data_IF_932807617950
#
_entry.id   IF_932807617950
#
_cell.length_a   1.000
_cell.length_b   1.000
_cell.length_c   1.000
_cell.angle_alpha   90.00
_cell.angle_beta   90.00
_cell.angle_gamma   90.00
#
_symmetry.space_group_name_H-M   'P 1'
#
loop_
_entity.id
_entity.type
_entity.pdbx_description
1 polymer ?
#
# COMPACT_ATOMS: atom_id res chain seq x y z
N UNK A 1 -29.15 -36.90 40.14
CA UNK A 1 -29.36 -35.31 39.92
C UNK A 1 -28.80 -35.18 38.04
N UNK A 2 -30.14 -35.05 37.54
CA UNK A 2 -30.41 -35.08 35.77
C UNK A 2 -29.99 -33.33 35.57
N UNK A 3 -28.65 -32.97 35.20
CA UNK A 3 -28.41 -31.68 34.00
C UNK A 3 -29.11 -31.56 32.77
N UNK A 4 -30.00 -30.89 32.61
CA UNK A 4 -30.89 -31.00 31.16
C UNK A 4 -29.82 -29.51 30.69
N UNK A 5 -29.04 -30.04 29.54
CA UNK A 5 -27.94 -29.09 28.57
C UNK A 5 -29.56 -28.59 27.81
N UNK A 6 -29.69 -27.15 27.78
CA UNK A 6 -31.12 -26.49 26.79
C UNK A 6 -29.34 -26.33 25.41
N UNK A 7 -29.97 -26.61 24.16
CA UNK A 7 -29.43 -26.57 23.23
C UNK A 7 -30.16 -25.23 22.38
N UNK A 8 -28.77 -24.10 22.58
CA UNK A 8 -29.63 -23.04 21.53
C UNK A 8 -29.41 -22.78 20.27
N UNK A 9 -30.48 -23.33 19.68
CA UNK A 9 -29.97 -23.26 18.26
C UNK A 9 -29.63 -22.05 17.48
N UNK A 10 -28.29 -22.18 16.63
CA UNK A 10 -28.26 -20.73 16.12
C UNK A 10 -28.71 -20.95 14.58
N UNK A 11 -29.79 -19.77 14.30
CA UNK A 11 -30.60 -19.68 13.39
C UNK A 11 -29.39 -18.83 11.84
N UNK A 12 -28.77 -18.81 10.99
CA UNK A 12 -28.55 -18.50 9.69
C UNK A 12 -29.79 -17.83 9.38
N UNK A 13 -29.80 -16.42 9.46
CA UNK A 13 -30.31 -15.90 8.82
C UNK A 13 -29.75 -14.75 7.40
N UNK A 14 -29.58 -15.13 6.26
CA UNK A 14 -29.90 -14.56 5.03
C UNK A 14 -30.05 -13.40 5.09
N UNK A 15 -29.98 -11.79 5.17
CA UNK A 15 -30.61 -10.70 4.72
C UNK A 15 -30.33 -9.67 3.89
N UNK A 16 -30.71 -9.43 3.75
CA UNK A 16 -30.69 -8.64 1.73
C UNK A 16 -29.67 -7.34 2.62
N UNK A 17 -29.11 -6.45 1.79
CA UNK A 17 -28.19 -5.74 2.00
C UNK A 17 -29.69 -4.20 2.32
N UNK A 18 -29.39 -3.80 3.33
CA UNK A 18 -29.96 -2.72 4.04
C UNK A 18 -28.79 -1.36 3.67
N UNK A 19 -29.04 -0.09 2.95
CA UNK A 19 -27.72 1.10 2.58
C UNK A 19 -27.82 1.75 4.64
N UNK A 20 -26.82 1.44 5.23
CA UNK A 20 -26.27 2.16 6.47
C UNK A 20 -24.72 2.89 5.91
N UNK A 21 -24.66 3.78 6.02
CA UNK A 21 -23.56 4.52 5.68
C UNK A 21 -23.08 4.55 6.82
N UNK A 22 -21.33 3.48 6.72
CA UNK A 22 -20.11 3.32 8.00
C UNK A 22 -19.41 4.13 7.88
N UNK A 23 -18.67 5.40 8.44
CA UNK A 23 -17.92 5.93 7.86
C UNK A 23 -16.72 5.06 7.85
N UNK A 24 -15.92 3.74 7.21
CA UNK A 24 -14.81 2.89 7.66
C UNK A 24 -13.83 3.71 6.82
N UNK A 25 -12.97 4.45 6.51
CA UNK A 25 -11.82 4.40 6.17
C UNK A 25 -10.97 3.39 5.79
N UNK A 26 -11.29 2.30 5.35
CA UNK A 26 -10.78 0.79 4.98
C UNK A 26 -11.11 0.23 3.74
N UNK A 27 -10.11 0.42 2.63
CA UNK A 27 -10.38 -0.20 0.96
C UNK A 27 -11.64 0.62 0.53
N UNK A 28 -11.51 1.43 0.69
CA UNK A 28 -12.56 2.38 -0.29
C UNK A 28 -11.51 2.82 -1.34
N UNK A 29 -11.01 2.13 -2.01
CA UNK A 29 -9.80 2.16 -3.42
C UNK A 29 -10.49 1.43 -3.63
N UNK A 30 -10.71 0.20 -3.59
CA UNK A 30 -11.12 -0.97 -4.54
C UNK A 30 -12.82 -0.77 -5.13
N UNK A 31 -13.47 0.28 -5.18
CA UNK A 31 -14.63 0.66 -5.56
C UNK A 31 -14.74 0.32 -6.75
N UNK A 32 -14.72 -0.84 -7.74
CA UNK A 32 -14.07 -1.57 -9.38
C UNK A 32 -14.03 -3.06 -8.68
N UNK A 33 -13.51 -3.64 -7.77
CA UNK A 33 -13.42 -5.27 -7.22
C UNK A 33 -14.42 -5.09 -6.36
N UNK A 34 -15.00 -6.87 -6.56
CA UNK A 34 -16.20 -7.11 -5.95
C UNK A 34 -15.71 -7.70 -4.40
N UNK A 35 -14.70 -6.78 -3.93
CA UNK A 35 -14.51 -7.03 -2.39
C UNK A 35 -15.67 -7.28 -1.31
N UNK A 36 -16.60 -7.51 -1.91
CA UNK A 36 -17.62 -7.87 -0.86
C UNK A 36 -18.30 -9.17 -0.98
N UNK A 37 -17.19 -10.21 -1.81
CA UNK A 37 -17.72 -11.34 -1.80
C UNK A 37 -16.64 -12.44 -0.70
N UNK A 38 -17.40 -12.52 0.78
CA UNK A 38 -16.69 -13.49 1.56
C UNK A 38 -16.86 -13.64 3.13
N UNK A 39 -16.71 -12.05 3.72
CA UNK A 39 -16.26 -11.75 4.64
C UNK A 39 -17.93 -12.65 5.79
N UNK A 40 -17.06 -13.41 6.57
CA UNK A 40 -17.75 -14.25 7.74
C UNK A 40 -18.36 -12.97 8.63
N UNK A 41 -19.65 -13.05 8.38
CA UNK A 41 -19.76 -12.20 9.96
C UNK A 41 -20.64 -12.84 11.02
N UNK A 42 -20.38 -12.62 12.19
CA UNK A 42 -20.68 -13.15 13.39
C UNK A 42 -21.54 -11.70 13.93
N UNK A 43 -22.91 -11.69 14.59
CA UNK A 43 -23.17 -10.59 15.35
C UNK A 43 -24.18 -10.90 16.67
N UNK A 44 -24.23 -10.02 17.56
CA UNK A 44 -25.05 -10.50 18.69
C UNK A 44 -26.48 -9.47 18.60
N UNK A 45 -26.44 -8.64 19.76
CA UNK A 45 -27.21 -8.05 20.02
C UNK A 45 -27.39 -6.60 19.25
N UNK A 46 -25.97 -5.77 19.88
CA UNK A 46 -25.21 -4.97 19.88
C UNK A 46 -23.83 -4.78 19.12
N UNK A 47 -23.56 -6.37 18.89
CA UNK A 47 -21.87 -6.50 18.18
C UNK A 47 -21.75 -7.01 17.49
N UNK A 48 -20.82 -6.98 15.86
CA UNK A 48 -20.52 -7.53 14.97
C UNK A 48 -18.70 -7.64 15.05
N UNK A 49 -18.57 -8.91 14.42
CA UNK A 49 -17.34 -9.44 14.18
C UNK A 49 -17.47 -9.82 12.34
N UNK A 50 -16.76 -9.36 11.51
CA UNK A 50 -16.30 -9.74 10.15
C UNK A 50 -14.82 -10.26 10.42
N UNK A 51 -14.62 -11.50 9.80
CA UNK A 51 -13.62 -12.45 9.33
C UNK A 51 -13.64 -12.39 8.19
N UNK A 52 -12.50 -11.91 7.36
CA UNK A 52 -11.80 -11.17 6.07
C UNK A 52 -10.84 -11.83 5.54
N UNK A 53 -10.09 -11.85 3.95
CA UNK A 53 -8.89 -11.65 4.06
C UNK A 53 -8.92 -11.82 2.27
N UNK A 54 -7.53 -12.12 2.14
CA UNK A 54 -7.19 -12.41 0.81
C UNK A 54 -5.89 -13.44 0.74
N UNK A 55 -5.39 -14.19 -0.06
CA UNK A 55 -4.56 -14.85 -0.27
C UNK A 55 -4.50 -14.72 -1.80
N UNK A 56 -2.83 -14.46 -2.14
CA UNK A 56 -2.53 -14.04 -3.56
C UNK A 56 -1.32 -15.30 -3.50
N UNK A 57 -1.12 -15.64 -5.21
CA UNK A 57 0.30 -16.23 -5.55
C UNK A 57 0.80 -16.07 -7.06
N UNK A 58 1.95 -15.48 -7.40
CA UNK A 58 2.21 -15.14 -8.81
C UNK A 58 3.61 -15.53 -8.76
N UNK A 59 3.11 -16.66 -10.34
CA UNK A 59 4.55 -17.09 -11.07
C UNK A 59 5.44 -15.69 -11.50
N UNK A 60 6.32 -14.94 -11.33
CA UNK A 60 7.08 -14.18 -11.21
C UNK A 60 8.59 -14.56 -12.28
N UNK A 61 8.97 -14.41 -13.67
CA UNK A 61 9.69 -14.25 -13.70
C UNK A 61 10.66 -13.06 -14.48
N UNK A 62 11.80 -13.11 -14.29
CA UNK A 62 12.62 -11.66 -14.27
C UNK A 62 14.32 -11.71 -15.48
N UNK A 63 14.56 -10.21 -15.80
CA UNK A 63 15.57 -10.48 -16.79
C UNK A 63 16.18 -9.35 -16.54
N UNK A 64 16.95 -9.04 -15.77
CA UNK A 64 18.41 -8.09 -15.57
C UNK A 64 19.17 -7.50 -16.33
N UNK A 65 19.48 -6.85 -16.68
CA UNK A 65 20.54 -6.47 -18.23
C UNK A 65 20.90 -4.52 -17.72
N UNK A 66 21.78 -4.38 -18.41
CA UNK A 66 22.56 -3.09 -18.18
C UNK A 66 23.82 -2.74 -17.40
N UNK A 67 24.15 -1.90 -17.16
CA UNK A 67 25.23 -1.11 -16.28
C UNK A 67 24.68 -1.41 -14.59
N UNK A 68 25.59 -1.79 -14.05
CA UNK A 68 25.05 -1.95 -12.65
C UNK A 68 24.83 0.01 -11.76
N UNK A 69 23.62 -0.06 -11.18
CA UNK A 69 23.24 1.19 -10.27
C UNK A 69 23.24 0.21 -8.93
N UNK A 70 23.60 1.28 -8.16
CA UNK A 70 23.73 1.15 -6.89
C UNK A 70 22.55 1.93 -5.83
N UNK A 71 22.56 1.50 -4.67
CA UNK A 71 21.32 2.30 -4.00
C UNK A 71 19.98 1.60 -3.52
N UNK A 72 19.03 2.41 -4.09
CA UNK A 72 17.35 1.45 -3.80
C UNK A 72 17.14 1.58 -5.27
N UNK A 73 17.93 0.91 -6.46
CA UNK A 73 17.64 0.81 -7.85
C UNK A 73 17.16 -0.82 -7.86
N UNK A 74 15.55 -0.51 -8.07
CA UNK A 74 14.99 -1.57 -8.62
C UNK A 74 15.03 -2.81 -9.46
N UNK A 75 15.83 -1.73 -10.44
CA UNK A 75 16.40 -2.98 -11.73
C UNK A 75 17.79 -3.35 -11.65
N UNK A 76 17.99 -2.72 -10.50
CA UNK A 76 19.66 -3.63 -9.91
C UNK A 76 19.68 -4.81 -10.11
N UNK A 77 20.76 -5.64 -10.42
CA UNK A 77 20.82 -7.15 -9.89
C UNK A 77 20.51 -7.22 -8.56
N UNK A 78 20.94 -6.85 -7.82
CA UNK A 78 20.93 -7.08 -6.32
C UNK A 78 19.39 -7.24 -5.61
N UNK A 79 18.46 -6.28 -6.35
CA UNK A 79 17.74 -5.97 -6.08
C UNK A 79 16.61 -6.58 -6.49
N UNK A 80 16.62 -6.80 -8.17
CA UNK A 80 15.59 -7.05 -8.89
C UNK A 80 15.84 -8.21 -9.13
N UNK A 81 16.93 -8.67 -9.42
CA UNK A 81 17.66 -10.57 -9.97
C UNK A 81 18.04 -11.18 -8.50
N UNK A 82 18.46 -10.59 -7.33
CA UNK A 82 18.83 -11.50 -6.50
C UNK A 82 20.56 -11.84 -6.34
N UNK A 83 21.07 -10.30 -8.11
CA UNK A 83 22.54 -10.76 -7.92
C UNK A 83 23.01 -11.81 -9.68
N UNK A 84 21.16 -12.42 -10.26
CA UNK A 84 21.70 -13.27 -11.25
C UNK A 84 21.38 -12.13 -12.32
N UNK A 85 21.85 -12.41 -13.75
CA UNK A 85 20.71 -12.13 -14.69
C UNK A 85 19.69 -12.85 -14.94
N UNK A 86 18.77 -13.49 -14.43
CA UNK A 86 17.62 -13.72 -14.57
C UNK A 86 17.09 -14.41 -13.31
N UNK A 87 15.86 -14.14 -12.68
CA UNK A 87 15.10 -14.92 -11.44
C UNK A 87 14.00 -16.10 -11.89
N UNK A 88 13.58 -16.36 -11.26
CA UNK A 88 11.69 -16.78 -11.02
C UNK A 88 11.73 -17.25 -10.20
N UNK A 89 10.53 -16.91 -9.50
CA UNK A 89 10.06 -16.79 -7.97
C UNK A 89 8.77 -16.98 -8.11
N UNK A 90 8.00 -17.68 -7.34
CA UNK A 90 6.33 -17.73 -6.61
C UNK A 90 6.48 -17.31 -5.10
N UNK A 91 5.48 -16.80 -5.65
CA UNK A 91 5.02 -15.78 -3.94
C UNK A 91 4.01 -14.52 -4.22
N UNK A 92 3.73 -13.87 -3.14
CA UNK A 92 2.75 -12.45 -2.77
C UNK A 92 3.30 -11.94 -4.38
N UNK A 93 2.20 -11.19 -4.59
CA UNK A 93 2.26 -9.75 -5.40
C UNK A 93 2.52 -8.40 -4.37
N UNK A 94 2.23 -7.17 -5.05
CA UNK A 94 2.36 -5.80 -4.24
C UNK A 94 1.70 -5.93 -2.73
N UNK A 95 0.07 -6.98 -2.30
CA UNK A 95 -0.13 -7.25 -1.46
C UNK A 95 0.62 -8.39 -0.44
N UNK A 96 0.97 -8.46 0.63
CA UNK A 96 0.85 -10.05 1.01
C UNK A 96 -0.20 -10.60 1.33
N UNK A 97 -0.51 -11.73 1.44
CA UNK A 97 -1.79 -12.15 2.50
C UNK A 97 -2.21 -11.72 3.61
N UNK A 98 -3.58 -11.70 4.10
CA UNK A 98 -3.75 -10.90 4.55
C UNK A 98 -5.12 -12.19 5.59
N UNK A 99 -4.97 -12.41 6.73
CA UNK A 99 -6.22 -12.71 7.84
C UNK A 99 -6.83 -11.11 8.94
N UNK A 100 -7.86 -10.59 7.90
CA UNK A 100 -8.37 -9.46 8.69
C UNK A 100 -9.54 -9.27 9.88
N UNK A 101 -9.59 -9.67 11.19
CA UNK A 101 -10.60 -9.63 11.69
C UNK A 101 -11.00 -8.03 12.22
N UNK A 102 -12.21 -7.68 12.55
CA UNK A 102 -13.03 -5.92 12.36
C UNK A 102 -14.43 -6.79 13.24
N UNK A 103 -14.26 -5.95 14.38
CA UNK A 103 -15.39 -5.84 15.43
C UNK A 103 -16.04 -4.57 15.31
N UNK A 104 -17.14 -4.36 15.32
CA UNK A 104 -17.76 -3.46 15.26
C UNK A 104 -19.19 -3.54 16.68
N UNK A 105 -19.39 -2.39 17.08
CA UNK A 105 -20.69 -1.73 18.21
C UNK A 105 -21.03 -0.38 18.09
N UNK A 106 -22.06 -0.01 18.45
CA UNK A 106 -22.34 1.45 18.71
C UNK A 106 -22.54 1.20 20.61
N UNK A 107 -22.50 1.81 20.87
CA UNK A 107 -22.80 2.25 23.00
C UNK A 107 -22.40 3.67 22.96
N UNK A 108 -23.58 4.06 23.71
CA UNK A 108 -24.07 5.29 24.32
C UNK A 108 -23.72 6.64 23.19
N UNK A 109 -24.17 6.02 21.91
CA UNK A 109 -24.57 6.97 20.84
C UNK A 109 -23.22 6.73 19.89
N UNK A 110 -22.04 6.28 20.34
CA UNK A 110 -20.68 6.36 20.07
C UNK A 110 -20.63 4.99 18.92
N UNK A 111 -20.09 5.57 17.87
CA UNK A 111 -19.56 3.90 17.07
C UNK A 111 -18.53 3.82 17.46
N UNK A 112 -17.93 2.22 17.36
CA UNK A 112 -16.56 1.58 17.84
C UNK A 112 -16.26 0.67 17.06
N UNK A 113 -15.43 0.77 16.57
CA UNK A 113 -14.61 -0.51 15.74
C UNK A 113 -13.22 -0.49 16.27
N UNK A 114 -12.67 -1.98 16.09
CA UNK A 114 -11.38 -2.74 16.16
C UNK A 114 -11.15 -3.28 14.92
N UNK A 115 -9.81 -3.15 14.83
CA UNK A 115 -9.32 -4.00 13.40
C UNK A 115 -7.91 -4.88 13.83
N UNK A 116 -7.68 -5.76 13.48
CA UNK A 116 -6.43 -6.67 13.38
C UNK A 116 -6.54 -7.39 12.29
N UNK A 117 -5.15 -6.96 11.55
CA UNK A 117 -4.92 -7.59 10.37
C UNK A 117 -3.38 -7.74 10.50
N UNK A 118 -3.32 -9.49 10.19
CA UNK A 118 -2.49 -9.95 10.33
C UNK A 118 -1.81 -10.20 8.40
N UNK A 119 -0.53 -9.81 8.43
CA UNK A 119 -0.31 -10.38 7.20
C UNK A 119 0.91 -11.31 6.81
N UNK A 120 0.99 -11.78 6.03
CA UNK A 120 1.96 -13.46 5.59
C UNK A 120 2.62 -13.13 4.26
N UNK A 121 3.83 -13.05 4.24
CA UNK A 121 4.58 -13.38 3.15
C UNK A 121 5.24 -14.66 3.00
N UNK A 122 5.15 -15.11 1.27
CA UNK A 122 5.41 -16.58 1.46
C UNK A 122 6.26 -16.99 0.12
N UNK A 123 6.68 -16.06 -0.56
CA UNK A 123 7.76 -16.39 -1.65
C UNK A 123 8.88 -17.26 -0.49
N UNK A 124 9.63 -17.95 -1.05
CA UNK A 124 11.07 -18.49 -0.55
C UNK A 124 12.24 -18.80 -1.27
N UNK A 125 13.23 -18.51 -1.15
CA UNK A 125 14.46 -19.17 -1.80
C UNK A 125 14.91 -20.60 -1.25
N UNK A 126 15.05 -20.75 0.08
CA UNK A 126 15.06 -22.32 1.01
C UNK A 126 14.01 -22.83 1.36
N UNK A 127 13.75 -23.97 0.93
CA UNK A 127 12.73 -25.08 1.24
C UNK A 127 12.78 -25.51 2.93
N UNK A 128 13.75 -25.46 3.39
CA UNK A 128 14.25 -26.00 4.09
C UNK A 128 14.09 -24.47 5.61
N UNK A 129 14.51 -23.32 5.10
CA UNK A 129 14.56 -22.24 6.23
C UNK A 129 13.32 -21.88 6.72
N UNK A 130 12.96 -21.44 7.25
CA UNK A 130 11.68 -20.24 7.62
C UNK A 130 11.84 -19.02 7.03
N UNK A 131 11.50 -18.91 5.50
CA UNK A 131 11.55 -17.82 4.51
C UNK A 131 10.29 -16.54 4.96
N UNK A 132 9.76 -17.60 5.18
CA UNK A 132 8.08 -16.85 5.30
C UNK A 132 8.33 -15.43 6.60
N UNK A 133 7.51 -14.69 6.71
CA UNK A 133 7.48 -13.15 7.22
C UNK A 133 6.21 -13.22 7.69
N UNK A 134 5.70 -13.13 8.60
CA UNK A 134 4.51 -12.26 9.32
C UNK A 134 4.18 -11.02 9.84
N UNK A 135 3.11 -10.39 9.01
CA UNK A 135 3.94 -8.50 10.02
C UNK A 135 2.07 -8.40 10.53
N UNK A 136 2.26 -7.73 11.33
CA UNK A 136 0.78 -6.80 11.43
C UNK A 136 0.68 -5.57 11.58
N UNK A 137 0.21 -5.44 10.37
CA UNK A 137 0.13 -3.67 9.66
C UNK A 137 -0.85 -2.89 10.49
N UNK A 138 -2.17 -3.83 10.93
CA UNK A 138 -3.32 -2.77 11.36
C UNK A 138 -3.59 -3.65 12.59
N UNK A 139 -3.34 -2.77 13.58
CA UNK A 139 -3.76 -2.93 15.23
C UNK A 139 -4.80 -1.49 16.15
N UNK A 140 -5.58 -1.45 15.75
CA UNK A 140 -6.05 -0.44 15.96
C UNK A 140 -7.79 -0.16 16.42
N UNK A 141 -8.05 0.74 17.31
CA UNK A 141 -9.56 0.39 17.10
C UNK A 141 -10.15 2.29 17.42
N UNK A 142 -11.15 2.99 16.51
CA UNK A 142 -11.82 4.01 16.67
C UNK A 142 -13.26 4.06 16.98
N UNK A 143 -13.05 5.45 17.40
CA UNK A 143 -14.12 6.19 18.26
C UNK A 143 -15.12 7.17 17.25
N UNK A 144 -16.18 7.11 17.38
CA UNK A 144 -16.64 8.57 16.40
C UNK A 144 -18.11 8.49 16.49
N UNK A 145 -18.91 9.57 15.68
CA UNK A 145 -20.20 10.00 15.60
C UNK A 145 -20.94 10.46 14.24
N UNK A 146 -21.52 10.37 13.70
CA UNK A 146 -21.88 10.93 12.68
C UNK A 146 -21.70 12.51 12.76
N UNK A 147 -21.66 13.14 13.58
CA UNK A 147 -21.14 14.78 14.07
C UNK A 147 -20.24 15.19 14.12
N UNK A 148 -19.28 14.51 14.67
CA UNK A 148 -18.10 14.68 14.97
C UNK A 148 -16.91 14.24 14.24
N UNK A 149 -17.22 12.83 13.67
CA UNK A 149 -16.07 12.61 12.65
C UNK A 149 -15.48 11.08 13.22
N UNK A 150 -14.67 10.41 13.10
CA UNK A 150 -13.81 9.42 13.77
C UNK A 150 -12.37 9.65 13.81
N UNK A 151 -12.31 9.17 15.81
CA UNK A 151 -10.64 9.37 15.78
C UNK A 151 -10.15 7.89 15.96
N UNK A 152 -9.40 7.06 15.19
CA UNK A 152 -8.08 6.13 15.00
C UNK A 152 -7.43 6.20 16.03
N UNK A 153 -7.05 5.42 16.83
CA UNK A 153 -5.90 5.00 17.98
C UNK A 153 -5.25 3.67 17.02
N UNK A 154 -4.32 3.41 17.40
CA UNK A 154 -3.32 2.52 17.21
C UNK A 154 -2.25 2.26 15.72
N UNK A 155 -2.38 1.12 15.45
CA UNK A 155 -0.83 0.82 14.45
C UNK A 155 -2.28 1.09 13.15
N UNK A 156 -1.74 1.50 12.02
CA UNK A 156 -2.45 1.08 10.92
C UNK A 156 -1.72 2.29 9.75
N UNK A 157 -1.97 1.99 8.59
CA UNK A 157 -1.53 2.93 7.48
C UNK A 157 -1.08 4.20 7.30
N UNK A 158 -0.64 4.82 6.82
CA UNK A 158 -0.12 6.77 6.72
C UNK A 158 -1.33 6.74 5.51
N UNK A 159 -1.42 8.29 6.53
CA UNK A 159 -2.26 8.94 5.32
C UNK A 159 -1.66 9.06 3.81
N UNK A 160 -0.60 9.86 4.16
CA UNK A 160 -0.14 10.14 2.96
C UNK A 160 0.54 9.11 1.88
N UNK A 161 0.15 9.36 0.32
CA UNK A 161 0.35 7.84 -0.56
C UNK A 161 -0.53 7.06 -0.52
N UNK A 162 -1.56 7.07 0.54
CA UNK A 162 -2.80 5.74 1.03
C UNK A 162 -3.76 6.09 -0.45
N UNK A 163 -3.67 7.04 -1.29
CA UNK A 163 -5.09 6.51 -2.20
C UNK A 163 -4.15 6.69 -3.43
N UNK A 164 -2.83 6.92 -3.57
CA UNK A 164 -1.73 6.61 -4.91
C UNK A 164 -2.06 4.31 -4.81
N UNK A 165 -1.26 4.53 -3.36
CA UNK A 165 -1.39 3.04 -3.72
C UNK A 165 -2.58 2.20 -3.83
N UNK A 166 -3.99 2.48 -3.36
CA UNK A 166 -5.21 2.08 -3.20
C UNK A 166 -5.68 2.48 -4.92
N UNK A 167 -5.06 3.30 -5.15
CA UNK A 167 -6.02 3.27 -7.13
C UNK A 167 -4.82 2.79 -7.98
N UNK A 168 -3.63 2.10 -7.66
CA UNK A 168 -2.80 1.79 -8.43
C UNK A 168 -2.89 0.40 -8.68
N UNK A 169 -3.42 -0.17 -10.26
CA UNK A 169 -3.76 -1.36 -10.78
C UNK A 169 -3.65 -2.53 -9.92
N UNK A 170 -1.83 -2.22 -10.21
CA UNK A 170 -0.90 -3.61 -9.62
C UNK A 170 -1.21 -4.20 -8.21
N UNK A 171 -2.44 -3.32 -7.56
CA UNK A 171 -2.50 -3.41 -5.94
C UNK A 171 -2.56 -4.72 -6.15
N UNK A 172 -3.21 -5.73 -7.24
CA UNK A 172 -3.84 -7.00 -7.03
C UNK A 172 -2.68 -7.83 -8.09
N UNK A 173 -1.62 -7.37 -8.12
CA UNK A 173 -0.65 -7.50 -9.18
C UNK A 173 0.95 -7.97 -8.64
N UNK A 174 1.51 -7.09 -9.21
CA UNK A 174 3.28 -7.08 -9.43
C UNK A 174 3.49 -6.32 -9.75
N UNK A 175 3.49 -4.96 -10.36
CA UNK A 175 4.19 -4.05 -11.22
C UNK A 175 5.65 -4.48 -11.24
N UNK A 176 6.08 -3.53 -10.75
CA UNK A 176 7.54 -3.84 -10.32
C UNK A 176 8.10 -4.77 -9.42
N UNK A 177 8.25 -6.84 -10.18
CA UNK A 177 9.26 -7.35 -9.16
C UNK A 177 10.27 -7.21 -8.87
N UNK A 178 10.67 -7.61 -7.64
CA UNK A 178 11.57 -7.63 -6.63
C UNK A 178 12.20 -8.09 -5.98
N UNK A 179 13.61 -9.30 -5.50
CA UNK A 179 13.39 -10.09 -4.85
C UNK A 179 14.25 -10.23 -3.50
N UNK A 180 14.61 -8.97 -3.32
CA UNK A 180 15.27 -8.59 -2.06
C UNK A 180 14.90 -7.43 -0.50
N UNK A 181 14.05 -6.61 -0.85
CA UNK A 181 13.49 -5.69 -0.04
C UNK A 181 12.64 -6.21 0.93
N UNK A 182 11.86 -7.20 0.80
CA UNK A 182 11.35 -7.93 1.70
C UNK A 182 11.49 -9.85 1.80
N UNK A 183 11.75 -10.13 3.01
CA UNK A 183 11.27 -11.28 3.22
C UNK A 183 10.16 -11.76 2.56
N UNK A 184 9.75 -12.69 1.84
CA UNK A 184 9.18 -13.33 0.92
C UNK A 184 8.65 -12.74 0.20
N UNK A 185 8.25 -11.64 -0.05
CA UNK A 185 7.91 -10.52 -0.91
C UNK A 185 8.51 -10.68 -2.58
N UNK A 186 7.63 -10.61 -3.57
CA UNK A 186 8.21 -10.38 -5.06
C UNK A 186 8.06 -9.53 -5.49
N UNK A 187 7.41 -8.51 -5.49
CA UNK A 187 6.86 -7.23 -5.61
C UNK A 187 6.56 -5.66 -5.01
N UNK A 188 6.83 -4.74 -6.04
CA UNK A 188 6.66 -3.38 -5.20
C UNK A 188 5.46 -2.64 -5.97
N UNK A 189 4.90 -2.83 -6.64
CA UNK A 189 3.64 -2.18 -7.17
C UNK A 189 4.73 -1.04 -8.51
N UNK A 190 4.27 0.23 -8.02
CA UNK A 190 4.93 1.15 -8.06
C UNK A 190 5.41 1.97 -7.00
N UNK A 191 5.54 1.29 -6.00
CA UNK A 191 6.05 1.70 -4.46
C UNK A 191 7.72 2.13 -5.37
N UNK A 192 8.10 3.61 -5.03
CA UNK A 192 10.11 3.64 -5.26
C UNK A 192 10.15 3.42 -6.96
N UNK A 193 8.82 3.70 -7.57
CA UNK A 193 8.98 3.75 -9.25
C UNK A 193 7.25 4.31 -9.95
N UNK A 194 6.88 5.34 -8.59
CA UNK A 194 5.51 6.12 -9.09
C UNK A 194 5.13 6.68 -7.78
N UNK A 195 5.90 6.54 -6.65
CA UNK A 195 5.43 6.88 -5.04
C UNK A 195 6.14 6.48 -4.12
N UNK A 196 6.56 6.85 -2.99
CA UNK A 196 6.96 6.54 -1.70
C UNK A 196 5.71 5.40 -1.15
N UNK A 197 6.27 4.20 -0.27
CA UNK A 197 5.42 3.49 0.59
C UNK A 197 4.91 4.57 1.70
N UNK A 198 3.37 3.89 1.90
CA UNK A 198 2.41 4.78 2.78
C UNK A 198 3.13 4.79 4.19
N UNK A 199 3.79 3.78 4.40
CA UNK A 199 4.30 3.07 5.98
C UNK A 199 3.03 2.74 6.47
N UNK A 200 3.52 2.41 7.84
CA UNK A 200 2.69 1.34 9.06
C UNK A 200 3.12 1.98 10.14
N UNK A 201 2.15 2.87 10.65
CA UNK A 201 2.66 3.54 11.94
C UNK A 201 1.33 3.26 13.30
N UNK A 202 2.22 3.44 14.39
CA UNK A 202 1.61 3.87 15.24
C UNK A 202 0.95 5.17 15.09
N UNK A 203 -0.35 5.61 15.44
CA UNK A 203 -1.25 6.90 15.50
C UNK A 203 -2.30 7.33 16.13
N UNK A 204 -2.11 8.31 16.02
CA UNK A 204 -3.74 9.24 16.57
C UNK A 204 -3.95 9.97 15.16
N UNK A 205 -5.57 9.64 14.85
CA UNK A 205 -5.76 9.80 13.49
C UNK A 205 -7.33 10.64 13.82
N UNK A 206 -7.81 11.70 13.25
CA UNK A 206 -8.44 12.09 13.38
C UNK A 206 -8.86 12.30 11.90
N UNK A 207 -9.97 12.09 11.36
CA UNK A 207 -11.12 12.19 10.14
C UNK A 207 -12.78 12.59 10.49
N UNK A 208 -12.98 13.80 9.87
CA UNK A 208 -14.18 14.65 9.58
C UNK A 208 -15.40 13.83 9.45
N UNK A 209 -16.45 13.95 9.68
CA UNK A 209 -17.50 13.63 8.96
C UNK A 209 -17.37 14.02 7.62
N UNK A 210 -17.53 13.32 6.56
CA UNK A 210 -18.01 13.37 5.22
C UNK A 210 -19.44 13.92 4.97
N UNK A 211 -19.23 15.28 4.87
CA UNK A 211 -20.14 16.37 3.81
C UNK A 211 -19.80 16.36 2.60
N UNK A 212 -20.70 16.32 1.40
CA UNK A 212 -20.69 17.02 0.15
C UNK A 212 -19.28 16.46 -0.46
N UNK A 213 -19.03 14.91 -0.11
CA UNK A 213 -17.98 14.18 -0.73
C UNK A 213 -16.73 14.95 -0.07
N UNK A 214 -16.28 16.04 0.52
CA UNK A 214 -15.11 16.36 1.36
C UNK A 214 -14.74 15.72 2.71
N UNK A 215 -13.94 15.75 2.58
CA UNK A 215 -13.04 14.84 3.72
C UNK A 215 -11.86 15.14 4.16
N UNK A 216 -11.48 16.24 5.61
CA UNK A 216 -10.39 15.76 5.94
C UNK A 216 -10.15 15.41 7.25
N UNK A 217 -8.66 14.51 6.78
CA UNK A 217 -8.21 13.20 7.68
C UNK A 217 -6.26 14.09 8.39
N UNK A 218 -6.37 14.10 9.29
CA UNK A 218 -5.06 14.46 9.84
C UNK A 218 -4.59 13.85 11.15
N UNK A 219 -3.69 13.57 11.08
CA UNK A 219 -3.01 12.97 12.92
C UNK A 219 -1.47 12.87 12.70
N UNK A 220 -0.90 12.58 14.53
CA UNK A 220 0.00 12.10 14.67
C UNK A 220 0.33 10.84 14.39
N UNK A 221 1.65 10.68 14.14
CA UNK A 221 2.79 9.08 13.69
C UNK A 221 3.61 9.08 14.35
N UNK A 222 4.17 7.49 15.03
CA UNK A 222 5.16 7.29 15.52
C UNK A 222 5.83 7.35 14.59
N UNK A 223 7.16 8.23 14.75
CA UNK A 223 8.24 8.71 13.99
C UNK A 223 9.37 7.71 13.60
N UNK A 224 9.14 7.13 12.37
CA UNK A 224 10.65 6.44 11.99
C UNK A 224 12.19 6.38 11.26
N UNK A 225 12.46 5.33 11.56
CA UNK A 225 14.02 5.17 11.12
C UNK A 225 14.38 4.10 9.64
N UNK A 226 14.18 5.03 8.42
CA UNK A 226 14.36 4.15 7.70
C UNK A 226 15.72 4.28 6.97
N UNK A 227 16.35 4.72 7.13
CA UNK A 227 18.07 4.84 6.52
C UNK A 227 19.39 3.91 7.37
N UNK A 228 18.67 3.78 8.57
CA UNK A 228 20.00 3.24 9.02
C UNK A 228 21.29 4.01 9.78
N UNK A 229 21.00 5.22 8.87
CA UNK A 229 22.31 6.47 9.21
C UNK A 229 21.32 7.52 9.80
N UNK A 230 20.12 7.51 9.76
CA UNK A 230 19.51 8.74 10.25
C UNK A 230 18.82 7.84 11.37
N UNK A 231 18.22 8.83 12.42
CA UNK A 231 16.90 8.04 13.74
C UNK A 231 16.53 9.25 14.41
N UNK A 232 15.12 9.03 14.22
CA UNK A 232 14.20 9.72 14.70
C UNK A 232 14.03 9.64 16.51
N UNK A 233 13.56 11.15 16.77
CA UNK A 233 13.36 10.98 18.13
C UNK A 233 12.26 11.84 18.67
N UNK A 234 12.12 12.33 19.79
CA UNK A 234 10.51 12.79 20.66
C UNK A 234 9.41 13.41 19.53
N UNK A 235 10.13 13.92 18.44
CA UNK A 235 9.06 14.55 17.78
C UNK A 235 8.24 13.67 16.73
N UNK A 236 7.37 14.13 16.46
CA UNK A 236 5.82 12.79 16.19
C UNK A 236 6.28 13.02 14.38
N UNK A 237 6.08 12.37 13.93
CA UNK A 237 5.73 12.71 12.64
C UNK A 237 4.02 12.93 12.33
N UNK A 238 3.98 14.35 11.63
CA UNK A 238 2.80 14.45 11.39
C UNK A 238 2.47 14.35 9.94
N UNK A 239 1.02 13.97 9.46
CA UNK A 239 0.53 13.68 8.01
C UNK A 239 -0.92 14.61 8.03
N UNK A 240 -1.32 14.88 6.70
CA UNK A 240 -2.60 15.34 6.16
C UNK A 240 -2.75 15.48 5.08
N UNK A 241 -4.43 15.21 4.56
CA UNK A 241 -4.93 15.03 3.85
C UNK A 241 -6.32 15.76 3.75
N UNK A 242 -6.72 16.09 2.40
CA UNK A 242 -7.76 16.52 2.43
C UNK A 242 -8.46 15.83 0.98
N UNK A 243 -9.38 15.33 1.18
CA UNK A 243 -9.79 14.59 -0.27
C UNK A 243 -11.57 15.02 -0.37
N UNK A 244 -11.70 15.24 -1.92
CA UNK A 244 -13.19 15.10 -2.13
C UNK A 244 -13.28 13.85 -3.38
N UNK A 245 -14.53 13.59 -3.56
CA UNK A 245 -15.33 12.52 -4.57
C UNK A 245 -16.89 13.30 -4.67
N UNK A 246 -16.97 13.30 -5.89
CA UNK A 246 -18.09 13.39 -6.66
C UNK A 246 -18.32 12.96 -7.88
N UNK A 247 -19.60 11.77 -7.77
CA UNK A 247 -19.70 11.06 -8.79
C UNK A 247 -18.69 9.80 -9.32
N UNK A 248 -18.05 9.85 -10.26
CA UNK A 248 -16.91 9.12 -10.75
C UNK A 248 -15.23 9.64 -10.37
N UNK A 249 -14.96 10.84 -9.82
CA UNK A 249 -14.60 11.96 -9.27
C UNK A 249 -13.49 11.08 -8.09
N UNK A 250 -12.66 11.70 -7.89
CA UNK A 250 -12.11 12.03 -6.81
C UNK A 250 -10.54 12.41 -6.52
N UNK A 251 -10.51 13.59 -6.38
CA UNK A 251 -9.29 14.40 -5.69
C UNK A 251 -8.31 14.13 -4.68
N UNK A 252 -7.43 14.48 -4.13
CA UNK A 252 -6.40 14.69 -2.84
C UNK A 252 -5.42 15.48 -3.12
N UNK A 253 -5.11 16.31 -1.92
CA UNK A 253 -4.28 17.09 -1.85
C UNK A 253 -3.52 16.10 -0.23
N UNK A 254 -2.75 15.96 -0.10
CA UNK A 254 -1.83 15.57 1.70
C UNK A 254 -0.45 16.25 2.10
N UNK A 255 -0.23 16.23 3.20
CA UNK A 255 1.54 16.82 3.50
C UNK A 255 1.80 15.63 4.50
N UNK A 256 3.21 15.64 4.40
CA UNK A 256 3.87 15.09 6.12
C UNK A 256 5.02 15.77 6.11
N UNK A 257 5.28 15.32 7.37
CA UNK A 257 6.52 16.24 8.01
C UNK A 257 7.25 15.07 9.06
N UNK A 258 8.43 15.18 9.03
CA UNK A 258 9.26 14.58 10.04
C UNK A 258 10.84 15.31 10.63
N UNK A 259 11.01 15.48 11.72
CA UNK A 259 12.54 15.34 11.86
C UNK A 259 13.38 14.33 12.20
N UNK A 260 14.74 14.33 11.20
CA UNK A 260 15.28 13.23 11.33
C UNK A 260 16.88 13.60 12.00
N UNK A 261 18.02 12.46 12.43
CA UNK A 261 18.82 13.08 12.94
C UNK A 261 20.05 11.89 12.69
N UNK A 262 21.13 12.64 12.47
CA UNK A 262 22.28 11.57 12.24
C UNK A 262 22.50 10.96 13.46
N UNK A 263 22.95 9.30 13.23
CA UNK A 263 23.50 9.09 14.30
C UNK A 263 24.65 9.29 14.23
N UNK A 264 25.06 8.59 16.18
CA UNK A 264 26.44 9.10 16.26
C UNK A 264 27.68 7.98 15.48
N UNK A 265 28.62 8.50 14.78
CA UNK A 265 29.45 7.89 14.41
C UNK A 265 28.93 7.37 12.87
N UNK A 266 27.96 7.78 12.35
CA UNK A 266 27.93 7.71 11.25
C UNK A 266 28.36 8.49 9.70
N UNK A 267 28.70 9.92 10.41
CA UNK A 267 29.19 10.35 9.39
C UNK A 267 28.09 11.05 8.31
N UNK A 268 27.17 10.84 8.14
CA UNK A 268 25.97 11.38 7.72
C UNK A 268 25.55 13.03 7.73
N UNK A 269 25.56 13.16 6.46
CA UNK A 269 25.56 15.06 6.72
C UNK A 269 24.13 15.53 5.73
N UNK A 270 23.06 16.17 6.31
CA UNK A 270 23.42 17.47 7.37
C UNK A 270 23.23 15.97 8.62
N UNK A 271 24.03 16.49 9.98
CA UNK A 271 23.41 16.26 11.02
C UNK A 271 22.06 16.42 11.32
N UNK A 272 21.60 16.89 10.47
CA UNK A 272 19.81 16.73 11.18
C UNK A 272 19.12 17.04 9.80
N UNK A 273 17.93 16.46 9.79
CA UNK A 273 17.13 17.85 8.51
C UNK A 273 15.64 17.40 8.66
N UNK A 274 14.67 18.23 8.19
CA UNK A 274 13.22 18.01 8.61
C UNK A 274 12.73 17.87 7.14
N UNK A 275 12.75 16.17 6.97
CA UNK A 275 11.58 15.61 5.93
C UNK A 275 9.84 17.01 5.75
N UNK A 276 10.13 17.08 4.54
CA UNK A 276 8.69 17.64 4.54
C UNK A 276 8.11 17.30 2.85
N UNK A 277 6.70 16.82 2.90
CA UNK A 277 6.42 16.44 1.26
C UNK A 277 5.51 17.20 1.09
N UNK A 278 4.68 17.44 -0.14
CA UNK A 278 3.20 17.41 -0.54
C UNK A 278 2.62 16.43 -1.70
N UNK A 279 1.73 15.88 -1.38
CA UNK A 279 0.92 15.29 -2.67
C UNK A 279 -0.27 15.88 -3.43
N UNK A 280 -0.02 15.61 -4.55
CA UNK A 280 -1.33 16.18 -5.14
C UNK A 280 -1.76 14.50 -6.55
N UNK A 281 -3.59 14.02 -5.99
CA UNK A 281 -3.39 12.98 -7.11
C UNK A 281 -4.98 13.18 -7.47
N UNK A 282 -5.33 12.56 -8.60
CA UNK A 282 -6.89 12.18 -9.19
C UNK A 282 -7.18 10.89 -9.56
N UNK A 283 -7.97 10.47 -9.33
CA UNK A 283 -8.53 9.48 -9.91
C UNK A 283 -10.04 9.75 -10.75
N UNK A 284 -10.51 9.23 -11.93
CA UNK A 284 -11.61 9.35 -12.53
C UNK A 284 -12.10 8.52 -13.64
N UNK A 285 -13.29 8.17 -13.10
CA UNK A 285 -13.94 7.08 -13.60
C UNK A 285 -14.97 7.20 -14.73
N UNK A 286 -15.39 6.60 -15.92
CA UNK A 286 -16.08 7.34 -17.04
C UNK A 286 -16.92 6.31 -17.54
N UNK A 287 -17.94 6.03 -17.80
CA UNK A 287 -18.17 4.43 -18.22
C UNK A 287 -17.36 3.56 -17.92
N UNK A 288 -16.63 2.60 -18.94
CA UNK A 288 -16.13 1.51 -18.88
C UNK A 288 -14.34 2.24 -18.70
N UNK A 289 -13.88 3.32 -18.57
CA UNK A 289 -12.55 3.88 -18.40
C UNK A 289 -12.20 4.32 -17.32
N UNK A 290 -10.86 4.30 -16.39
CA UNK A 290 -10.72 4.71 -15.49
C UNK A 290 -9.02 5.96 -15.48
N UNK A 291 -9.18 6.70 -14.95
CA UNK A 291 -7.91 7.71 -15.42
C UNK A 291 -7.39 7.49 -13.74
N UNK A 292 -5.71 7.68 -13.79
CA UNK A 292 -4.94 7.94 -12.18
C UNK A 292 -3.89 9.10 -12.82
N UNK A 293 -4.06 9.90 -12.32
CA UNK A 293 -2.75 10.93 -11.91
C UNK A 293 -2.52 10.85 -9.96
N UNK A 294 -1.09 11.12 -10.10
CA UNK A 294 -0.82 11.26 -8.92
C UNK A 294 0.78 12.07 -8.83
N UNK A 295 1.13 13.09 -7.70
CA UNK A 295 2.31 13.62 -7.92
C UNK A 295 2.65 13.58 -6.31
N UNK A 296 4.18 12.92 -5.99
CA UNK A 296 4.33 13.42 -4.48
C UNK A 296 5.85 14.11 -4.99
N UNK A 297 6.05 15.44 -4.31
CA UNK A 297 7.34 16.23 -3.90
C UNK A 297 7.79 16.75 -2.77
N UNK A 298 9.44 16.96 -2.58
CA UNK A 298 9.29 17.07 -1.39
C UNK A 298 10.97 16.46 -0.95
N UNK A 299 11.36 17.22 0.48
CA UNK A 299 13.17 16.87 0.75
C UNK A 299 12.79 15.80 1.82
N UNK A 300 13.70 14.83 1.69
CA UNK A 300 13.61 13.75 2.69
C UNK A 300 12.29 12.78 2.06
N UNK A 301 11.58 12.50 1.57
CA UNK A 301 10.19 11.94 0.81
C UNK A 301 10.69 10.24 0.74
N UNK A 302 12.44 10.29 0.07
CA UNK A 302 13.17 8.74 -0.02
C UNK A 302 11.93 8.79 -1.41
N UNK A 303 12.74 6.71 -1.86
CA UNK A 303 12.40 6.39 -3.07
C UNK A 303 11.41 5.46 -2.50
N UNK A 304 11.69 4.95 -1.77
CA UNK A 304 11.08 3.65 -1.51
C UNK A 304 10.42 4.17 0.09
N UNK A 305 11.13 4.16 0.53
CA UNK A 305 10.35 5.30 1.99
C UNK A 305 11.10 6.38 2.85
N UNK A 306 10.38 6.61 3.54
CA UNK A 306 11.09 8.28 4.07
C UNK A 306 12.47 7.84 4.88
N UNK A 307 13.30 9.23 4.48
CA UNK A 307 14.61 9.60 4.33
C UNK A 307 16.05 7.92 3.83
N UNK A 308 15.11 7.42 3.14
CA UNK A 308 15.68 6.78 2.43
C UNK A 308 16.73 7.50 1.66
N UNK A 309 17.13 8.29 1.20
CA UNK A 309 18.12 9.10 0.59
C UNK A 309 18.33 10.02 1.21
N UNK A 310 18.58 10.08 2.53
CA UNK A 310 18.92 11.39 3.56
C UNK A 310 18.10 12.89 3.16
N UNK A 311 18.60 13.66 3.32
CA UNK A 311 17.97 15.08 2.85
C UNK A 311 17.81 15.22 1.32
N UNK A 312 17.79 14.30 0.71
CA UNK A 312 17.12 14.71 -0.96
C UNK A 312 16.19 15.23 -1.37
N UNK A 313 16.42 16.13 -2.37
CA UNK A 313 14.81 16.27 -2.72
C UNK A 313 14.43 15.08 -3.90
N UNK A 314 12.97 14.53 -3.73
CA UNK A 314 12.77 13.85 -4.92
C UNK A 314 11.13 14.36 -5.45
N UNK A 315 10.98 13.58 -6.76
CA UNK A 315 9.53 14.11 -6.86
C UNK A 315 9.43 12.39 -7.64
N UNK A 316 8.13 12.22 -7.16
CA UNK A 316 7.61 11.24 -7.58
C UNK A 316 6.12 10.79 -8.83
N UNK A 317 5.90 10.13 -9.67
CA UNK A 317 5.10 10.61 -10.24
C UNK A 317 4.45 9.30 -11.21
N UNK A 318 3.30 9.27 -10.70
CA UNK A 318 2.44 7.61 -11.75
C UNK A 318 1.11 8.42 -11.89
N UNK A 319 0.91 7.85 -13.48
CA UNK A 319 -0.17 7.77 -14.28
C UNK A 319 -0.54 6.40 -14.42
N UNK A 320 -2.00 6.10 -14.67
CA UNK A 320 -2.54 5.22 -14.74
C UNK A 320 -3.72 5.16 -15.92
N UNK A 321 -3.77 4.12 -16.69
CA UNK A 321 -5.19 4.47 -17.64
C UNK A 321 -5.55 2.44 -17.56
N UNK A 322 -7.02 2.63 -16.99
CA UNK A 322 -7.94 1.24 -17.32
C UNK A 322 -9.05 1.31 -17.97
N UNK A 323 -9.13 0.11 -18.66
CA UNK A 323 -10.37 -0.07 -19.10
C UNK A 323 -10.98 -1.42 -19.43
N UNK A 324 -12.43 -0.90 -18.64
CA UNK A 324 -13.45 -2.95 -18.25
C UNK A 324 -13.91 -3.35 -19.89
N UNK A 325 -13.06 -3.67 -20.52
CA UNK A 325 -13.48 -4.41 -21.74
C UNK A 325 -14.24 -5.37 -21.46
N UNK A 326 -14.88 -6.10 -20.60
CA UNK A 326 -16.39 -7.07 -20.63
C UNK A 326 -16.49 -7.00 -18.81
N UNK A 327 -17.68 -7.11 -18.46
CA UNK A 327 -17.93 -7.57 -16.96
C UNK A 327 -17.10 -7.82 -16.62
N UNK A 328 -15.93 -9.34 -17.02
CA UNK A 328 -15.05 -9.67 -16.65
C UNK A 328 -13.45 -9.43 -16.80
N UNK A 329 -13.53 -8.74 -17.83
CA UNK A 329 -12.07 -8.59 -18.06
C UNK A 329 -11.64 -6.86 -17.96
N UNK A 330 -10.91 -6.35 -17.10
CA UNK A 330 -10.49 -5.26 -17.05
C UNK A 330 -8.89 -5.16 -17.75
N UNK A 331 -8.24 -4.17 -18.44
CA UNK A 331 -7.03 -3.55 -19.05
C UNK A 331 -6.35 -2.86 -18.65
N UNK A 332 -5.17 -2.70 -17.98
CA UNK A 332 -4.66 -1.55 -17.72
C UNK A 332 -3.12 -1.24 -18.06
N UNK A 333 -2.95 0.22 -18.20
CA UNK A 333 -1.47 0.67 -18.67
C UNK A 333 -0.89 1.51 -17.28
N UNK A 334 0.03 1.45 -16.76
CA UNK A 334 0.66 2.34 -15.87
C UNK A 334 1.63 2.50 -16.01
N UNK A 335 2.04 4.04 -15.69
CA UNK A 335 3.75 4.21 -15.49
C UNK A 335 4.27 5.27 -14.38
N UNK A 336 4.77 4.32 -13.68
CA UNK A 336 6.03 5.76 -12.80
C UNK A 336 6.97 6.02 -13.10
N UNK A 337 7.57 7.20 -12.09
CA UNK A 337 8.84 7.39 -11.77
C UNK A 337 9.05 8.21 -10.40
N UNK A 338 9.65 7.32 -9.61
CA UNK A 338 10.67 8.14 -8.95
C UNK A 338 12.11 8.82 -9.03
N UNK A 339 12.38 9.68 -8.77
CA UNK A 339 13.96 10.86 -9.36
C UNK A 339 14.21 11.53 -7.91
N UNK A 340 15.28 11.47 -7.26
CA UNK A 340 16.25 12.21 -6.52
C UNK A 340 16.49 13.20 -7.34
N UNK A 341 16.18 14.69 -7.57
CA UNK A 341 16.86 15.72 -8.26
C UNK A 341 18.58 15.98 -7.33
N UNK A 342 18.67 15.88 -6.28
CA UNK A 342 20.21 15.77 -5.64
C UNK A 342 20.95 15.02 -5.71
N UNK A 343 22.11 14.98 -6.03
CA UNK A 343 22.99 14.04 -5.84
C UNK A 343 24.38 13.93 -4.42
N UNK A 344 23.72 13.32 -3.41
CA UNK A 344 24.02 13.49 -2.31
C UNK A 344 24.69 12.63 -1.62
N UNK A 345 25.81 12.22 -0.70
CA UNK A 345 26.39 10.33 -0.09
C UNK A 345 25.64 10.06 0.08
N UNK A 346 24.38 10.81 0.92
CA UNK A 346 23.07 9.47 1.39
C UNK A 346 22.29 9.04 0.25
N UNK A 347 22.55 9.12 -0.81
CA UNK A 347 21.71 8.30 -1.97
C UNK A 347 22.91 7.31 -2.66
N UNK A 348 23.95 6.83 -2.23
CA UNK A 348 24.89 6.40 -3.24
C UNK A 348 24.83 6.61 -4.69
N UNK A 349 24.79 7.89 -4.83
CA UNK A 349 24.90 8.00 -6.83
C UNK A 349 23.49 8.02 -7.56
N UNK A 350 22.33 7.64 -6.60
CA UNK A 350 21.17 6.98 -7.42
C UNK A 350 20.57 8.00 -7.88
N UNK A 351 19.86 7.93 -8.49
CA UNK A 351 18.98 9.13 -9.12
C UNK A 351 17.69 8.44 -9.75
N UNK A 352 17.17 7.49 -9.86
CA UNK A 352 15.86 7.19 -10.36
C UNK A 352 15.57 5.98 -10.76
N UNK A 353 14.31 5.33 -10.44
CA UNK A 353 13.24 4.10 -10.84
C UNK A 353 12.42 4.58 -11.82
N UNK A 354 12.25 4.01 -12.87
CA UNK A 354 10.83 4.17 -13.52
C UNK A 354 10.36 2.67 -13.97
N UNK A 355 9.03 2.81 -13.66
CA UNK A 355 8.02 1.39 -13.98
C UNK A 355 7.23 1.76 -14.96
N UNK A 356 6.87 0.70 -15.98
CA UNK A 356 5.81 0.49 -16.88
C UNK A 356 5.13 -0.72 -17.33
N UNK A 357 3.84 -1.12 -16.55
CA UNK A 357 3.51 -1.85 -16.59
C UNK A 357 1.91 -2.04 -17.49
N UNK A 358 1.52 -3.10 -18.37
CA UNK A 358 0.85 -3.78 -18.44
C UNK A 358 0.17 -4.57 -18.27
N UNK A 359 -1.18 -4.91 -17.72
CA UNK A 359 -1.97 -5.72 -17.38
C UNK A 359 -3.23 -6.36 -17.62
N UNK A 360 -3.46 -7.11 -17.80
CA UNK A 360 -5.37 -7.85 -17.84
C UNK A 360 -5.25 -8.19 -16.30
N UNK A 361 -6.42 -8.01 -16.07
CA UNK A 361 -7.34 -8.67 -14.65
C UNK A 361 -8.36 -9.30 -15.28
N UNK A 362 -8.48 -10.62 -14.85
CA UNK A 362 -9.81 -11.25 -14.92
C UNK A 362 -10.93 -12.22 -14.04
N UNK A 363 -12.49 -11.68 -13.59
CA UNK A 363 -12.79 -11.63 -12.35
C UNK A 363 -13.45 -13.40 -13.32
N UNK A 364 -12.67 -14.29 -12.33
CA UNK A 364 -12.83 -15.76 -12.69
C UNK A 364 -14.43 -15.80 -11.50
N UNK A 365 -14.63 -15.31 -10.69
CA UNK A 365 -15.47 -15.68 -9.78
C UNK A 365 -15.13 -14.22 -8.96
N UNK A 366 -16.70 -14.01 -8.24
CA UNK A 366 -17.11 -12.87 -7.37
C UNK A 366 -15.59 -12.75 -6.50
N UNK A 367 -14.89 -13.88 -5.89
CA UNK A 367 -13.85 -13.90 -4.76
C UNK A 367 -12.74 -14.25 -5.86
N UNK A 368 -12.24 -14.34 -7.26
CA UNK A 368 -11.20 -14.58 -7.52
C UNK A 368 -10.69 -13.93 -8.76
N UNK A 369 -9.77 -13.63 -8.84
CA UNK A 369 -9.57 -12.45 -9.87
C UNK A 369 -7.99 -13.18 -10.58
N UNK A 370 -7.85 -13.49 -11.24
CA UNK A 370 -6.71 -14.20 -12.26
C UNK A 370 -5.74 -12.41 -12.95
N UNK A 371 -4.58 -12.63 -12.84
CA UNK A 371 -3.94 -11.69 -13.99
C UNK A 371 -2.48 -12.00 -14.36
N UNK A 372 -2.35 -11.04 -15.48
CA UNK A 372 -0.86 -11.32 -16.08
C UNK A 372 -0.39 -10.14 -16.36
N UNK A 373 0.49 -9.91 -16.12
CA UNK A 373 1.30 -8.18 -16.31
C UNK A 373 2.90 -8.30 -17.07
N UNK A 374 2.84 -7.66 -18.04
CA UNK A 374 4.54 -7.24 -18.24
C UNK A 374 5.06 -6.28 -17.96
N UNK A 375 6.16 -5.72 -17.70
CA UNK A 375 6.75 -4.56 -16.94
C UNK A 375 7.80 -4.53 -17.47
N UNK A 376 8.36 -3.57 -17.44
CA UNK A 376 9.98 -2.71 -17.42
C UNK A 376 10.13 -2.05 -16.55
N UNK A 377 11.01 -2.21 -15.37
CA UNK A 377 11.49 -1.28 -14.83
C UNK A 377 13.21 -0.56 -15.19
N UNK A 378 13.53 0.57 -15.25
CA UNK A 378 14.62 0.96 -15.01
C UNK A 378 14.95 1.68 -14.01
N UNK A 379 16.54 1.17 -13.50
CA UNK A 379 17.03 2.44 -12.46
C UNK A 379 18.00 2.87 -12.98
N UNK A 380 18.66 4.39 -13.05
CA UNK A 380 19.60 4.85 -13.69
C UNK A 380 20.18 5.88 -12.02
N UNK A 381 22.05 6.52 -12.37
CA UNK A 381 21.88 6.95 -11.40
C UNK A 381 22.55 8.23 -12.11
N UNK A 382 23.51 8.95 -11.30
CA UNK A 382 23.71 10.19 -11.34
C UNK A 382 24.70 10.64 -12.73
N UNK A 383 25.52 9.24 -13.19
CA UNK A 383 26.70 9.10 -13.88
C UNK A 383 26.37 8.61 -15.19
N UNK A 384 25.35 8.53 -15.15
CA UNK A 384 24.43 7.70 -16.61
C UNK A 384 24.21 6.49 -16.92
N UNK A 385 24.41 5.55 -16.00
CA UNK A 385 24.12 4.20 -16.06
C UNK A 385 22.81 4.05 -15.66
N UNK A 386 22.75 3.06 -16.61
CA UNK A 386 21.41 2.58 -16.49
C UNK A 386 21.34 0.75 -16.40
N UNK A 387 20.39 0.42 -15.71
CA UNK A 387 19.69 -1.13 -15.23
C UNK A 387 18.78 -1.20 -15.61
N UNK A 388 17.94 -2.14 -16.34
CA UNK A 388 16.94 -2.52 -17.10
C UNK A 388 16.09 -3.78 -16.00
N UNK A 389 14.90 -3.82 -16.14
CA UNK A 389 14.97 -5.47 -15.54
C UNK A 389 13.02 -5.36 -16.64
N UNK A 390 13.04 -6.70 -17.23
CA UNK A 390 11.72 -7.06 -17.82
C UNK A 390 11.53 -8.15 -16.98
N UNK A 391 10.08 -7.96 -17.03
CA UNK A 391 9.17 -8.87 -15.57
C UNK A 391 7.80 -9.46 -16.96
N UNK A 392 7.35 -10.57 -16.46
CA UNK A 392 6.32 -11.39 -16.49
C UNK A 392 6.05 -12.19 -15.43
N UNK A 393 5.01 -11.96 -15.38
CA UNK A 393 3.89 -12.35 -13.84
C UNK A 393 2.72 -13.01 -14.24
N UNK A 394 2.18 -14.20 -14.20
CA UNK A 394 0.81 -14.80 -13.96
C UNK A 394 0.73 -15.11 -12.42
N UNK A 395 -0.96 -14.77 -12.00
CA UNK A 395 -1.01 -15.50 -11.32
C UNK A 395 -2.62 -15.03 -10.55
N UNK A 396 -2.93 -14.83 -9.39
CA UNK A 396 -4.35 -14.76 -8.72
C UNK A 396 -4.46 -14.16 -7.60
N UNK A 397 -5.44 -13.61 -7.18
CA UNK A 397 -6.00 -12.90 -5.98
C UNK A 397 -7.31 -13.90 -5.35
N UNK A 398 -7.38 -14.42 -4.36
CA UNK A 398 -8.72 -14.85 -3.81
C UNK A 398 -8.98 -14.17 -2.59
N UNK A 399 -10.15 -13.23 -2.49
CA UNK A 399 -10.76 -12.67 -1.32
C UNK A 399 -11.56 -13.87 -0.39
N UNK A 400 -12.07 -13.51 0.74
CA UNK A 400 -12.56 -14.12 1.64
C UNK A 400 -13.12 -13.79 2.73
#
# INVERSE_FOLDING_TARGET
MKMIMRSHGMRLRRRAAGSGLSAGIVLLGLAGCPLAAGATEFSGSDWKVDISGFVNAYYTTVNCSGAAVGGTALAGRALGCGGEKSRTTIGNGLLPDALITKFTTQQEGIDIAAQIGIMAHTATSNALAANSGVDVRQAYFTLGTPAFGTVKLGRDYGIFGSNAILSDMTLIGVGAPIQATQRGRVALGHIGAGYTYLGSYGQIVYTTPGSSGLSFTGGLFSPVDNTGVYDSRSAPQVQLQLAWSAGGFKGWIGAKTQRFYALPGSGALPNSFTMTAAEIGASYKIGAFGLLGNVQSGRGIGILTDGDQGNAKATNYLLQGTWQLTDKLKLGLSGGVSRNRDNLASNANFRSNSNVTAGAYYALTKSVTLSAELSQTRSKDFAGNTARMNGVSVGGFLFF
#
